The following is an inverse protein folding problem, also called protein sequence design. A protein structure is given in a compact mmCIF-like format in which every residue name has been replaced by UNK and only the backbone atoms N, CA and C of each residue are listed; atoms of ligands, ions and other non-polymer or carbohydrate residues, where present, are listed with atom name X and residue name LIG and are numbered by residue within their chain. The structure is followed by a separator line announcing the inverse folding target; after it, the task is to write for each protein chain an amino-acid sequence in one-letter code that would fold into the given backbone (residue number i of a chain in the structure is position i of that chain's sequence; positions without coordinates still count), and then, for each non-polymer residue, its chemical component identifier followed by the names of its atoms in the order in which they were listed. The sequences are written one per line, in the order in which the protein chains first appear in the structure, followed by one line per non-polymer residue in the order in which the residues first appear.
data_IF_808915221334
#
_entry.id   IF_808915221334
#
_cell.length_a   1.000
_cell.length_b   1.000
_cell.length_c   1.000
_cell.angle_alpha   90.00
_cell.angle_beta   90.00
_cell.angle_gamma   90.00
#
_symmetry.space_group_name_H-M   'P 1'
#
loop_
_entity.id
_entity.type
_entity.pdbx_description
1 polymer ?
#
# COMPACT_ATOMS: atom_id res chain seq x y z
N UNK A 1 8.00 20.11 -39.34
CA UNK A 1 7.92 18.73 -38.97
C UNK A 1 8.62 17.70 -37.67
N UNK A 2 8.10 17.21 -36.92
CA UNK A 2 9.42 16.62 -36.24
C UNK A 2 9.67 15.86 -36.61
N UNK A 3 11.36 15.91 -36.28
CA UNK A 3 12.42 15.49 -37.19
C UNK A 3 12.19 13.47 -37.14
N UNK A 4 12.06 13.38 -37.93
CA UNK A 4 12.51 11.74 -38.10
C UNK A 4 13.32 10.63 -37.02
N UNK A 5 12.19 10.35 -36.46
CA UNK A 5 13.15 9.55 -35.10
C UNK A 5 14.23 8.09 -35.83
N UNK A 6 15.57 8.72 -35.36
CA UNK A 6 16.66 7.65 -35.65
C UNK A 6 16.20 6.45 -35.71
N UNK A 7 16.77 5.86 -36.57
CA UNK A 7 16.34 3.77 -36.81
C UNK A 7 17.28 3.59 -35.57
N UNK A 8 16.40 3.39 -34.79
CA UNK A 8 17.25 2.85 -33.60
C UNK A 8 17.03 0.73 -33.79
N UNK A 9 18.34 0.37 -33.46
CA UNK A 9 18.14 -0.98 -33.59
C UNK A 9 17.37 -1.84 -32.22
N UNK A 10 17.30 -2.64 -32.14
CA UNK A 10 15.75 -3.53 -31.49
C UNK A 10 16.52 -3.35 -30.05
N UNK A 11 17.65 -3.64 -29.68
CA UNK A 11 17.87 -3.25 -28.14
C UNK A 11 17.74 -1.91 -27.84
N UNK A 12 17.78 -0.81 -28.12
CA UNK A 12 17.87 0.42 -28.02
C UNK A 12 16.75 0.96 -27.98
N UNK A 13 15.75 0.07 -28.89
CA UNK A 13 14.60 0.72 -28.98
C UNK A 13 13.39 -0.09 -27.32
N UNK A 14 13.80 -1.05 -27.20
CA UNK A 14 13.39 -1.60 -26.00
C UNK A 14 14.08 -0.37 -24.88
N UNK A 15 15.07 -0.37 -24.50
CA UNK A 15 15.44 0.90 -23.61
C UNK A 15 15.24 2.31 -23.60
N UNK A 16 14.46 2.68 -24.75
CA UNK A 16 14.03 3.93 -25.27
C UNK A 16 12.33 3.81 -24.75
N UNK A 17 11.61 2.41 -25.35
CA UNK A 17 10.33 2.28 -24.76
C UNK A 17 10.44 1.67 -22.73
N UNK A 18 10.72 1.14 -22.14
CA UNK A 18 10.93 1.14 -21.01
C UNK A 18 11.31 2.21 -20.39
N UNK A 19 11.94 3.30 -20.77
CA UNK A 19 12.48 5.01 -20.24
C UNK A 19 11.27 5.66 -20.24
N UNK A 20 10.30 5.72 -21.42
CA UNK A 20 9.35 6.18 -21.44
C UNK A 20 8.23 5.99 -20.87
N UNK A 21 7.42 4.35 -20.66
CA UNK A 21 6.69 4.06 -20.39
C UNK A 21 6.35 3.51 -19.02
N UNK A 22 7.51 3.84 -18.14
CA UNK A 22 8.05 3.74 -17.15
C UNK A 22 6.94 4.86 -16.23
N UNK A 23 6.16 5.59 -16.36
CA UNK A 23 5.57 6.22 -15.47
C UNK A 23 3.96 5.61 -15.35
N UNK A 24 3.97 4.63 -16.62
CA UNK A 24 2.59 4.25 -16.30
C UNK A 24 2.93 2.87 -15.44
N UNK A 25 3.66 2.53 -14.82
CA UNK A 25 3.58 1.91 -13.57
C UNK A 25 3.12 2.16 -12.27
N UNK A 26 2.68 3.66 -12.33
CA UNK A 26 2.25 4.22 -11.06
C UNK A 26 0.66 3.54 -10.87
N UNK A 27 0.37 3.36 -12.04
CA UNK A 27 -1.34 2.88 -12.16
C UNK A 27 -0.88 1.50 -11.54
N UNK A 28 -0.68 0.13 -11.85
CA UNK A 28 -0.53 -1.07 -10.63
C UNK A 28 -0.20 -0.61 -9.80
N UNK A 29 0.73 0.65 -9.09
CA UNK A 29 0.96 0.47 -7.51
C UNK A 29 -0.25 1.04 -7.39
N UNK A 30 -1.14 1.93 -8.01
CA UNK A 30 -2.17 2.56 -6.90
C UNK A 30 -3.44 1.57 -7.39
N UNK A 31 -3.79 0.70 -7.89
CA UNK A 31 -4.48 -0.45 -7.83
C UNK A 31 -3.98 -1.36 -7.08
N UNK A 32 -2.67 -1.81 -6.50
CA UNK A 32 -2.60 -2.54 -5.43
C UNK A 32 -3.07 -1.80 -3.99
N UNK A 33 -3.03 -0.51 -3.85
CA UNK A 33 -3.64 0.20 -2.87
C UNK A 33 -4.94 0.03 -2.76
N UNK A 34 -5.82 0.03 -3.97
CA UNK A 34 -7.19 -0.25 -3.93
C UNK A 34 -7.61 -1.67 -3.83
N UNK A 35 -6.74 -2.36 -4.31
CA UNK A 35 -7.33 -3.98 -4.10
C UNK A 35 -6.85 -4.41 -2.76
N UNK A 36 -6.24 -3.63 -1.97
CA UNK A 36 -5.56 -4.00 -0.30
C UNK A 36 -6.95 -3.86 0.30
N UNK A 37 -7.31 -2.22 0.03
CA UNK A 37 -8.27 -1.81 0.79
C UNK A 37 -9.80 -2.66 0.96
N UNK A 38 -9.87 -2.95 -0.53
CA UNK A 38 -11.42 -4.12 -0.98
C UNK A 38 -10.85 -5.16 -0.03
N UNK A 39 -9.76 -5.68 -0.05
CA UNK A 39 -10.00 -6.83 0.47
C UNK A 39 -9.86 -6.98 2.00
N UNK A 40 -9.20 -6.06 1.95
CA UNK A 40 -9.49 -5.78 3.95
C UNK A 40 -10.97 -5.44 4.52
N UNK A 41 -11.44 -4.73 3.87
CA UNK A 41 -13.34 -4.23 4.14
C UNK A 41 -13.94 -5.18 3.63
N UNK A 42 -14.14 -6.33 2.36
CA UNK A 42 -14.74 -7.11 2.10
C UNK A 42 -14.77 -8.53 2.60
N UNK A 43 -13.19 -8.97 2.89
CA UNK A 43 -12.68 -10.41 2.86
C UNK A 43 -12.37 -10.81 2.06
N UNK A 44 -12.83 -10.90 0.75
CA UNK A 44 -13.26 -11.41 -0.75
C UNK A 44 -12.01 -11.36 -1.07
N UNK A 45 -11.05 -12.48 -1.50
CA UNK A 45 -9.45 -12.47 -2.14
C UNK A 45 -9.58 -11.93 -3.46
N UNK A 46 -9.50 -11.25 -4.12
CA UNK A 46 -9.27 -10.93 -5.78
C UNK A 46 -8.88 -11.81 -6.23
N UNK A 47 -8.62 -12.91 -6.00
CA UNK A 47 -8.02 -14.01 -7.01
C UNK A 47 -8.39 -15.78 -6.06
N UNK A 48 -9.92 -15.75 -6.29
CA UNK A 48 -10.21 -17.03 -5.87
C UNK A 48 -9.73 -18.21 -6.70
N UNK A 49 -8.95 -19.34 -5.57
CA UNK A 49 -7.99 -20.28 -6.48
C UNK A 49 -8.63 -21.47 -5.73
N UNK A 50 -9.02 -22.36 -5.96
CA UNK A 50 -9.90 -23.38 -5.25
C UNK A 50 -8.62 -24.68 -5.04
N UNK A 51 -8.35 -25.21 -3.59
CA UNK A 51 -7.73 -25.94 -2.67
C UNK A 51 -6.25 -25.34 -2.87
N UNK A 52 -5.13 -26.25 -3.58
CA UNK A 52 -3.85 -26.01 -3.51
C UNK A 52 -3.19 -25.20 -4.42
N UNK A 53 -4.19 -24.85 -5.80
CA UNK A 53 -3.81 -24.13 -6.78
C UNK A 53 -2.94 -23.40 -6.60
N UNK A 54 -3.32 -22.29 -5.85
CA UNK A 54 -2.55 -21.04 -5.46
C UNK A 54 -1.00 -21.72 -5.23
N UNK A 55 -1.04 -22.47 -4.22
CA UNK A 55 0.67 -23.04 -4.17
C UNK A 55 1.22 -23.52 -5.05
N UNK A 56 0.73 -23.77 -6.27
CA UNK A 56 1.21 -24.89 -7.21
C UNK A 56 1.71 -23.68 -8.18
N UNK A 57 1.12 -22.42 -8.36
CA UNK A 57 0.70 -21.56 -9.31
C UNK A 57 1.57 -20.03 -9.23
N UNK A 58 1.09 -19.74 -7.55
CA UNK A 58 2.08 -18.68 -7.64
C UNK A 58 3.03 -18.47 -6.47
N UNK A 59 3.49 -19.39 -5.92
CA UNK A 59 4.40 -19.90 -4.81
C UNK A 59 5.86 -19.75 -5.65
N UNK A 60 5.49 -20.53 -6.84
CA UNK A 60 7.01 -20.70 -7.81
C UNK A 60 7.18 -19.34 -8.37
N UNK A 61 5.91 -18.92 -8.98
CA UNK A 61 6.52 -17.57 -9.35
C UNK A 61 7.25 -16.83 -8.53
N UNK A 62 6.34 -16.24 -7.29
CA UNK A 62 6.97 -15.33 -6.13
C UNK A 62 8.31 -15.86 -6.24
N UNK A 63 8.97 -16.94 -6.12
CA UNK A 63 10.23 -17.60 -5.33
C UNK A 63 11.22 -17.21 -6.45
N UNK A 64 10.69 -17.62 -8.04
CA UNK A 64 11.65 -16.97 -8.76
C UNK A 64 11.77 -15.68 -9.20
N UNK A 65 10.49 -15.00 -9.11
CA UNK A 65 10.79 -13.49 -8.85
C UNK A 65 11.91 -12.85 -8.30
N UNK A 66 11.49 -13.45 -7.10
CA UNK A 66 12.64 -13.17 -5.77
C UNK A 66 14.22 -13.29 -6.00
N UNK A 67 14.33 -15.02 -6.80
CA UNK A 67 15.37 -15.42 -7.09
C UNK A 67 16.14 -14.39 -8.31
N UNK A 68 15.22 -14.17 -9.04
CA UNK A 68 15.74 -13.07 -10.37
C UNK A 68 15.86 -12.02 -10.00
N UNK A 69 15.23 -10.91 -8.71
CA UNK A 69 15.54 -10.11 -8.22
C UNK A 69 17.12 -9.95 -8.10
N UNK A 70 17.23 -10.88 -6.95
CA UNK A 70 18.62 -11.10 -6.30
C UNK A 70 19.54 -11.21 -7.50
N UNK A 71 19.70 -11.76 -8.34
CA UNK A 71 20.85 -11.80 -9.16
C UNK A 71 20.70 -10.85 -10.31
N UNK A 72 19.79 -10.20 -10.45
CA UNK A 72 19.46 -9.03 -10.95
C UNK A 72 20.50 -8.13 -10.87
N UNK A 73 19.86 -7.70 -9.19
CA UNK A 73 20.61 -6.50 -8.49
C UNK A 73 22.20 -7.00 -7.11
N UNK A 74 22.33 -8.40 -7.62
CA UNK A 74 23.88 -8.49 -6.99
C UNK A 74 24.72 -7.60 -6.62
N UNK A 75 25.04 -6.66 -7.36
CA UNK A 75 25.92 -5.58 -7.10
C UNK A 75 25.52 -4.24 -6.47
N UNK A 76 24.10 -4.30 -5.65
CA UNK A 76 23.19 -3.54 -5.83
C UNK A 76 23.31 -3.82 -3.70
N UNK A 77 23.11 -2.60 -3.03
CA UNK A 77 22.69 -2.88 -1.50
C UNK A 77 21.41 -3.14 -1.65
N UNK A 78 20.59 -4.47 -0.87
CA UNK A 78 19.54 -4.95 -0.82
C UNK A 78 18.53 -3.77 -0.12
N UNK A 79 18.97 -3.12 0.94
CA UNK A 79 18.53 -2.02 1.74
C UNK A 79 18.22 -0.74 0.45
N UNK A 80 19.03 -0.52 -0.72
CA UNK A 80 18.79 0.26 -1.90
C UNK A 80 17.91 -0.04 -2.77
N UNK A 81 17.70 -1.61 -3.20
CA UNK A 81 16.43 -2.34 -4.00
C UNK A 81 15.33 -2.15 -2.97
N UNK A 82 15.14 -2.16 -1.63
CA UNK A 82 13.99 -2.07 -1.09
C UNK A 82 13.74 -0.79 -0.61
N UNK A 83 14.48 0.23 -0.96
CA UNK A 83 14.02 2.24 -0.68
C UNK A 83 13.80 2.22 -2.47
N UNK A 84 14.22 1.75 -3.30
CA UNK A 84 14.13 2.44 -4.86
C UNK A 84 12.32 1.55 -4.91
N UNK A 85 11.60 0.63 -4.21
CA UNK A 85 10.73 -0.06 -4.22
C UNK A 85 9.37 0.53 -3.42
N UNK A 86 9.96 1.34 -2.04
CA UNK A 86 9.17 2.61 -1.72
C UNK A 86 9.08 3.56 -2.36
N UNK A 87 10.01 3.67 -2.78
CA UNK A 87 10.24 5.21 -3.95
C UNK A 87 9.20 4.89 -4.82
N UNK A 88 9.20 4.17 -5.96
CA UNK A 88 8.24 3.76 -6.36
C UNK A 88 6.79 3.66 -6.19
N UNK A 89 6.34 3.62 -5.65
CA UNK A 89 4.87 3.15 -4.13
C UNK A 89 4.95 4.74 -3.85
N UNK A 90 5.50 5.36 -3.89
CA UNK A 90 5.75 7.26 -2.56
C UNK A 90 5.37 7.80 -4.46
N UNK A 91 6.24 7.52 -5.40
CA UNK A 91 5.81 8.39 -6.72
C UNK A 91 4.80 8.02 -7.53
N UNK A 92 4.00 6.61 -7.23
CA UNK A 92 2.70 6.46 -7.60
C UNK A 92 1.66 7.56 -8.41
N UNK A 93 1.02 8.35 -7.28
CA UNK A 93 0.34 9.31 -6.86
C UNK A 93 0.64 10.18 -8.48
N UNK A 94 2.17 11.17 -7.94
CA UNK A 94 2.39 12.52 -8.57
C UNK A 94 2.34 11.74 -10.11
N UNK A 95 2.94 10.80 -10.01
CA UNK A 95 3.15 10.54 -11.46
C UNK A 95 1.90 9.98 -12.18
N UNK A 96 0.82 9.66 -11.56
CA UNK A 96 -0.59 9.25 -12.53
C UNK A 96 -0.93 10.90 -12.24
N UNK A 97 -1.06 11.91 -11.80
CA UNK A 97 -1.45 12.98 -11.88
C UNK A 97 -1.26 13.67 -13.17
N UNK A 98 0.87 13.48 -13.26
CA UNK A 98 1.57 13.88 -14.68
C UNK A 98 1.28 13.15 -16.04
N UNK A 99 0.72 11.84 -15.39
CA UNK A 99 -0.33 11.39 -17.02
C UNK A 99 -1.85 11.92 -17.19
N UNK A 100 -2.48 12.21 -16.31
CA UNK A 100 -3.63 12.78 -16.61
C UNK A 100 -3.65 14.18 -17.15
N UNK A 101 -2.56 15.29 -16.33
CA UNK A 101 -2.29 16.23 -17.14
C UNK A 101 -1.94 16.28 -18.46
N UNK A 102 -0.71 15.11 -18.61
CA UNK A 102 -0.35 14.91 -20.09
C UNK A 102 -1.65 14.85 -21.05
N UNK A 103 -2.47 13.70 -20.94
CA UNK A 103 -3.93 13.17 -21.32
C UNK A 103 -4.27 14.50 -21.84
N UNK A 104 -4.65 15.83 -20.31
CA UNK A 104 -5.52 17.10 -20.43
C UNK A 104 -5.11 17.83 -21.70
N UNK A 105 -3.63 17.67 -21.52
CA UNK A 105 -3.11 18.60 -22.60
C UNK A 105 -3.10 18.45 -24.11
N UNK A 106 -3.00 17.00 -23.99
CA UNK A 106 -2.96 16.37 -25.59
C UNK A 106 -4.57 17.25 -25.99
N UNK A 107 -5.72 16.66 -25.06
CA UNK A 107 -7.16 16.57 -25.43
C UNK A 107 -7.46 17.95 -25.81
N UNK A 108 -6.30 19.15 -25.02
CA UNK A 108 -7.48 20.93 -24.71
C UNK A 108 -6.23 21.94 -24.89
N UNK A 109 -5.37 21.22 -25.51
CA UNK A 109 -3.88 21.84 -25.82
C UNK A 109 -3.22 23.04 -24.93
N UNK A 110 -3.74 23.07 -22.94
CA UNK A 110 -3.81 23.65 -22.23
C UNK A 110 -2.43 23.17 -22.07
N UNK A 111 -1.55 24.04 -21.87
CA UNK A 111 0.39 23.64 -21.63
C UNK A 111 0.02 23.83 -19.84
N UNK A 112 -0.21 22.14 -19.12
CA UNK A 112 0.61 21.87 -18.02
C UNK A 112 1.83 22.48 -17.85
N UNK A 113 1.83 23.21 -16.67
CA UNK A 113 3.74 24.17 -16.26
C UNK A 113 3.37 23.24 -14.93
N UNK A 114 4.55 22.27 -14.96
CA UNK A 114 4.82 21.56 -13.80
C UNK A 114 6.24 22.92 -13.18
N UNK A 115 6.13 23.49 -12.21
CA UNK A 115 6.38 24.20 -11.49
C UNK A 115 7.75 23.41 -10.86
N UNK A 116 8.65 23.24 -10.62
CA UNK A 116 9.59 22.31 -9.61
C UNK A 116 10.08 23.49 -8.76
N UNK A 117 9.46 23.97 -7.54
CA UNK A 117 9.84 25.06 -7.02
C UNK A 117 11.11 23.62 -5.86
N UNK A 118 11.87 23.96 -6.23
CA UNK A 118 13.32 23.67 -5.15
C UNK A 118 13.14 24.66 -4.38
N UNK A 119 12.20 25.46 -3.97
CA UNK A 119 11.93 25.97 -2.66
C UNK A 119 11.56 24.21 -1.65
N UNK A 120 12.43 24.50 -0.79
CA UNK A 120 12.14 23.70 0.44
C UNK A 120 10.79 24.03 1.38
N UNK A 121 9.77 24.00 0.68
CA UNK A 121 8.96 24.63 1.67
C UNK A 121 8.27 23.50 2.12
N UNK A 122 7.93 23.39 3.17
CA UNK A 122 8.44 21.79 3.78
C UNK A 122 7.34 20.84 3.99
N UNK A 123 5.91 21.44 3.07
CA UNK A 123 5.00 20.51 2.91
C UNK A 123 3.80 20.96 1.49
N UNK A 124 4.48 20.14 1.03
CA UNK A 124 3.56 19.71 -0.57
C UNK A 124 2.04 19.22 -0.15
N UNK A 125 1.20 19.75 -0.90
CA UNK A 125 0.15 19.42 -1.15
C UNK A 125 -0.36 17.74 -1.97
N UNK A 126 1.01 17.45 -2.70
CA UNK A 126 1.34 16.35 -3.69
C UNK A 126 1.54 15.02 -2.38
N UNK A 127 1.71 15.72 -1.42
CA UNK A 127 2.36 14.50 -0.51
C UNK A 127 1.05 14.16 0.36
N UNK A 128 -0.15 14.55 0.49
CA UNK A 128 -1.35 14.17 1.22
C UNK A 128 -2.00 12.95 1.17
N UNK A 129 -2.14 12.75 -0.55
CA UNK A 129 -2.63 11.58 -1.07
C UNK A 129 -2.24 9.82 -0.66
N UNK A 130 -1.12 10.00 -0.59
CA UNK A 130 -0.28 9.11 0.42
C UNK A 130 -0.12 8.89 1.66
N UNK A 131 -0.34 10.16 2.54
CA UNK A 131 -0.20 9.91 3.80
C UNK A 131 -1.79 9.45 3.56
N UNK A 132 -3.03 9.67 3.36
CA UNK A 132 -4.11 9.20 3.26
C UNK A 132 -4.29 7.62 2.97
N UNK A 133 -3.63 7.30 1.93
CA UNK A 133 -3.39 5.72 1.83
C UNK A 133 -2.78 5.39 2.73
N UNK A 134 -1.75 5.69 3.66
CA UNK A 134 -1.29 5.11 4.46
C UNK A 134 -2.45 4.92 5.19
N UNK A 135 -3.21 6.06 6.13
CA UNK A 135 -4.02 5.54 7.24
C UNK A 135 -5.24 5.36 6.49
N UNK A 136 -5.52 5.24 5.50
CA UNK A 136 -6.90 4.94 5.07
C UNK A 136 -6.63 2.79 4.94
N UNK A 137 -5.39 2.52 4.66
CA UNK A 137 -4.96 0.61 5.06
C UNK A 137 -4.71 0.79 6.13
N UNK A 138 -4.41 1.44 7.24
CA UNK A 138 -4.33 1.00 8.95
C UNK A 138 -5.66 1.01 9.19
N UNK A 139 -6.69 1.88 9.03
CA UNK A 139 -8.35 1.65 9.48
C UNK A 139 -8.74 0.80 9.26
N UNK A 140 -8.59 -0.06 7.46
CA UNK A 140 -8.99 -0.88 7.17
C UNK A 140 -8.43 -2.31 7.77
N UNK A 141 -7.35 -2.20 8.13
CA UNK A 141 -6.36 -3.49 8.92
C UNK A 141 -7.30 -3.84 9.97
N UNK A 142 -7.79 -2.63 10.96
CA UNK A 142 -8.64 -2.96 12.36
C UNK A 142 -9.70 -3.25 11.75
N UNK A 143 -10.51 -3.03 10.55
CA UNK A 143 -11.73 -3.88 10.38
C UNK A 143 -11.85 -4.80 9.93
N UNK A 144 -10.59 -5.24 9.13
CA UNK A 144 -10.34 -6.61 8.43
C UNK A 144 -9.94 -7.23 10.08
N UNK A 145 -9.45 -7.41 10.97
CA UNK A 145 -9.24 -7.67 12.26
C UNK A 145 -10.27 -8.36 13.22
N UNK A 146 -11.36 -6.75 12.81
CA UNK A 146 -12.39 -7.27 13.82
C UNK A 146 -13.41 -8.02 13.13
N UNK A 147 -13.68 -8.06 11.71
CA UNK A 147 -14.18 -8.97 10.90
C UNK A 147 -13.46 -10.31 11.08
N UNK A 148 -12.62 -10.66 11.11
CA UNK A 148 -11.83 -11.93 11.78
C UNK A 148 -12.01 -12.31 12.78
N UNK A 149 -12.43 -11.47 13.86
CA UNK A 149 -13.12 -11.96 15.16
C UNK A 149 -14.09 -12.92 14.95
N UNK A 150 -15.00 -11.75 14.38
CA UNK A 150 -16.38 -11.81 14.41
C UNK A 150 -17.07 -13.03 13.82
N UNK A 151 -16.15 -13.50 13.39
CA UNK A 151 -16.00 -14.77 12.37
C UNK A 151 -17.04 -14.69 10.87
N UNK A 152 -17.70 -13.45 10.35
CA UNK A 152 -18.33 -12.94 9.56
C UNK A 152 -17.93 -13.93 8.12
N UNK A 153 -17.26 -14.84 7.91
CA UNK A 153 -16.95 -15.82 6.77
C UNK A 153 -16.79 -16.87 7.37
N UNK A 154 -17.49 -17.74 8.54
CA UNK A 154 -17.10 -18.73 9.04
C UNK A 154 -16.53 -20.60 8.20
N UNK A 155 -16.62 -20.31 7.14
CA UNK A 155 -16.44 -20.88 5.72
C UNK A 155 -14.63 -20.54 5.26
N UNK A 156 -13.98 -19.20 5.51
CA UNK A 156 -12.87 -19.12 5.21
C UNK A 156 -12.57 -17.63 5.58
N UNK A 157 -12.52 -17.56 6.91
CA UNK A 157 -11.99 -16.69 8.20
C UNK A 157 -10.13 -16.29 7.68
N UNK A 158 -9.52 -17.28 7.60
CA UNK A 158 -8.13 -17.41 6.93
C UNK A 158 -8.08 -16.21 5.59
N UNK A 159 -8.92 -15.70 4.94
CA UNK A 159 -8.83 -14.58 3.80
C UNK A 159 -8.49 -13.35 4.50
N UNK A 160 -9.15 -13.38 5.28
CA UNK A 160 -8.49 -11.80 6.19
C UNK A 160 -7.02 -11.97 7.00
N UNK A 161 -6.76 -13.20 7.36
CA UNK A 161 -5.44 -12.82 7.33
C UNK A 161 -4.09 -13.17 6.28
N UNK A 162 -4.60 -13.34 5.24
CA UNK A 162 -3.60 -12.84 4.11
C UNK A 162 -3.77 -11.56 3.50
N UNK A 163 -5.23 -11.15 3.85
CA UNK A 163 -5.93 -9.80 3.19
C UNK A 163 -4.68 -8.57 4.56
N UNK A 164 -4.94 -8.91 5.77
CA UNK A 164 -4.00 -8.48 6.37
C UNK A 164 -2.30 -8.59 5.78
N UNK A 165 -1.51 -9.13 5.90
CA UNK A 165 -0.24 -9.98 4.97
C UNK A 165 -0.50 -8.65 4.18
N UNK A 166 -1.00 -8.68 3.11
CA UNK A 166 -0.84 -8.02 2.42
C UNK A 166 -1.25 -6.46 1.79
N UNK A 167 -2.33 -5.84 2.92
CA UNK A 167 -2.30 -4.18 3.65
C UNK A 167 -0.75 -3.69 4.60
N UNK A 168 -0.19 -4.81 4.90
CA UNK A 168 0.56 -4.90 5.74
C UNK A 168 2.08 -4.39 4.64
N UNK A 169 2.49 -5.44 3.88
CA UNK A 169 3.19 -5.01 2.75
C UNK A 169 3.33 -3.50 1.62
N UNK A 170 2.26 -3.26 1.67
CA UNK A 170 1.52 -1.96 0.77
C UNK A 170 2.27 -0.76 1.88
N UNK A 171 1.59 -0.91 3.35
CA UNK A 171 2.08 -0.32 4.44
C UNK A 171 3.62 0.28 4.64
N UNK A 172 4.56 -0.93 4.84
CA UNK A 172 5.95 -0.93 4.66
C UNK A 172 6.12 -0.20 3.38
N UNK A 173 5.94 -0.44 2.51
CA UNK A 173 6.00 0.12 1.15
C UNK A 173 5.77 1.71 0.87
N UNK A 174 4.52 2.35 1.33
CA UNK A 174 4.22 3.58 1.71
C UNK A 174 4.40 4.49 3.27
N UNK A 175 5.41 3.83 4.38
CA UNK A 175 5.70 3.97 5.34
C UNK A 175 6.86 5.16 5.33
N UNK A 176 8.07 5.22 4.72
CA UNK A 176 9.08 5.92 4.67
C UNK A 176 8.25 7.52 4.49
N UNK A 177 7.86 7.30 3.43
CA UNK A 177 7.06 8.87 2.98
C UNK A 177 5.81 9.34 3.59
N UNK A 178 5.42 8.62 4.32
CA UNK A 178 3.90 8.77 5.18
C UNK A 178 4.86 9.17 6.66
N UNK A 179 5.70 8.78 7.01
CA UNK A 179 6.57 9.19 8.03
C UNK A 179 7.57 10.80 7.70
N UNK A 180 8.21 11.15 6.70
CA UNK A 180 8.58 11.91 6.26
C UNK A 180 7.76 13.12 6.22
N UNK A 181 6.47 12.75 5.77
CA UNK A 181 5.30 13.92 5.33
C UNK A 181 4.74 14.30 6.86
N UNK A 182 4.38 13.55 7.58
CA UNK A 182 3.56 13.97 8.59
C UNK A 182 5.12 14.64 9.50
N UNK A 183 5.99 14.16 9.73
CA UNK A 183 7.13 15.28 11.07
C UNK A 183 7.45 16.17 10.14
N UNK A 184 6.93 16.70 8.67
CA UNK A 184 7.57 17.72 7.91
C UNK A 184 6.31 18.61 8.14
N UNK A 185 5.11 18.36 8.62
CA UNK A 185 3.76 19.02 8.74
C UNK A 185 3.67 19.11 9.96
N UNK A 186 4.30 18.33 10.93
CA UNK A 186 4.07 18.75 12.68
C UNK A 186 5.40 19.40 12.86
N UNK A 187 6.27 20.33 12.08
CA UNK A 187 7.73 20.66 12.24
C UNK A 187 8.63 20.03 13.21
N UNK A 188 8.78 18.92 12.77
CA UNK A 188 9.66 17.68 13.72
C UNK A 188 11.01 17.50 13.28
N UNK A 189 12.24 17.57 13.39
CA UNK A 189 13.45 17.25 12.11
C UNK A 189 13.45 15.97 12.41
N UNK A 190 13.81 15.87 10.92
CA UNK A 190 13.54 14.56 10.39
C UNK A 190 14.36 13.43 10.77
N UNK A 191 15.76 14.15 11.77
CA UNK A 191 17.05 13.24 12.15
C UNK A 191 16.47 12.73 13.76
N UNK A 192 15.60 13.50 14.13
CA UNK A 192 15.18 13.27 15.39
C UNK A 192 13.78 12.54 15.26
N UNK A 193 13.02 12.36 14.10
CA UNK A 193 12.09 12.02 14.07
C UNK A 193 12.17 10.52 13.91
N UNK A 194 12.76 9.80 14.63
CA UNK A 194 11.73 8.90 15.46
C UNK A 194 11.37 8.83 16.48
N UNK A 195 10.06 8.34 15.49
CA UNK A 195 8.44 8.10 16.41
C UNK A 195 9.07 7.86 17.48
N UNK A 196 9.28 8.86 18.60
CA UNK A 196 10.00 8.59 20.26
C UNK A 196 9.25 7.27 20.60
N UNK A 197 9.53 6.29 20.98
CA UNK A 197 9.53 5.30 21.07
C UNK A 197 8.04 5.10 22.62
N UNK A 198 7.39 6.37 22.93
CA UNK A 198 6.82 6.73 23.61
C UNK A 198 5.34 6.91 22.85
N UNK A 199 5.78 7.68 21.56
CA UNK A 199 4.31 7.57 20.48
C UNK A 199 3.52 6.40 20.11
N UNK A 200 5.18 5.68 19.49
CA UNK A 200 4.76 4.40 19.30
C UNK A 200 4.10 3.58 20.25
N UNK A 201 5.07 3.38 21.09
CA UNK A 201 4.84 2.81 22.26
C UNK A 201 2.98 2.95 22.92
N UNK A 202 2.74 4.25 23.17
CA UNK A 202 1.29 4.84 23.47
C UNK A 202 0.18 4.51 22.44
N UNK A 203 0.35 4.37 20.69
CA UNK A 203 -0.64 4.18 20.14
C UNK A 203 -0.06 2.59 20.22
N UNK A 204 0.84 1.84 20.43
CA UNK A 204 0.47 0.34 20.38
C UNK A 204 -0.28 -0.14 21.81
N UNK A 205 -0.12 0.73 22.47
CA UNK A 205 -0.96 0.33 23.96
C UNK A 205 -2.47 0.63 24.12
N UNK A 206 -2.42 1.59 22.91
CA UNK A 206 -4.05 1.90 22.82
C UNK A 206 -4.25 1.12 21.38
N UNK A 207 -4.09 0.36 20.86
CA UNK A 207 -4.10 -0.32 19.89
C UNK A 207 -4.41 -2.05 21.05
N UNK A 208 -3.47 -2.21 21.79
CA UNK A 208 -3.80 -3.52 22.62
C UNK A 208 -5.33 -3.05 23.44
N UNK A 209 -5.49 -2.19 24.02
CA UNK A 209 -6.74 -1.83 24.58
C UNK A 209 -7.81 -2.35 23.73
N UNK A 210 -8.15 -1.62 23.02
CA UNK A 210 -9.22 -1.79 21.31
C UNK A 210 -8.96 -3.18 21.22
N UNK A 211 -8.27 -3.74 20.96
CA UNK A 211 -7.77 -5.29 20.45
C UNK A 211 -8.55 -6.18 21.75
N UNK A 212 -7.60 -5.56 23.14
CA UNK A 212 -8.35 -6.74 23.63
C UNK A 212 -10.21 -6.48 24.28
N UNK A 213 -10.42 -5.46 24.03
CA UNK A 213 -11.66 -5.03 24.32
C UNK A 213 -12.84 -5.66 22.71
N UNK A 214 -12.53 -5.56 22.06
CA UNK A 214 -12.80 -6.30 20.80
C UNK A 214 -13.13 -7.73 21.06
N UNK A 215 -11.76 -8.25 21.15
CA UNK A 215 -11.74 -9.69 21.60
C UNK A 215 -12.77 -10.34 23.08
N UNK A 216 -12.81 -9.57 23.48
CA UNK A 216 -13.62 -9.49 24.96
C UNK A 216 -14.84 -9.74 24.54
N UNK A 217 -15.63 -9.06 23.99
CA UNK A 217 -16.75 -8.55 23.48
C UNK A 217 -17.31 -9.88 22.26
N UNK A 218 -16.15 -10.26 21.68
CA UNK A 218 -16.70 -10.92 20.31
C UNK A 218 -16.47 -12.13 21.34
N UNK A 219 -15.47 -12.51 22.13
CA UNK A 219 -15.85 -14.16 22.96
C UNK A 219 -16.99 -13.97 23.38
N UNK A 220 -17.24 -13.29 24.33
CA UNK A 220 -18.66 -12.83 25.30
C UNK A 220 -20.08 -13.58 24.37
N UNK A 221 -19.88 -12.69 23.07
CA UNK A 221 -20.86 -13.14 22.37
C UNK A 221 -20.84 -14.33 21.81
N UNK A 222 -19.87 -15.09 21.35
CA UNK A 222 -19.89 -16.15 20.48
C UNK A 222 -20.04 -17.35 21.68
N UNK A 223 -19.23 -17.08 23.02
CA UNK A 223 -19.95 -18.05 23.99
C UNK A 223 -21.52 -18.38 24.52
N UNK A 224 -22.21 -16.59 24.38
CA UNK A 224 -22.95 -16.24 24.37
C UNK A 224 -24.56 -17.58 23.53
N UNK A 225 -23.92 -17.41 21.97
CA UNK A 225 -24.41 -17.77 21.05
C UNK A 225 -23.89 -19.78 21.26
N UNK A 226 -22.91 -20.28 21.65
CA UNK A 226 -22.64 -21.50 21.74
C UNK A 226 -23.57 -21.97 22.98
N UNK A 227 -23.95 -21.43 23.72
CA UNK A 227 -24.47 -21.87 24.60
C UNK A 227 -25.65 -21.94 24.73
N UNK A 228 -26.72 -20.94 23.43
CA UNK A 228 -28.09 -21.04 23.14
C UNK A 228 -28.50 -19.66 23.32
N UNK A 229 -28.03 -19.09 24.39
CA UNK A 229 -28.48 -17.90 24.49
C UNK A 229 -28.16 -16.22 23.70
N UNK A 230 -28.94 -15.94 23.38
CA UNK A 230 -29.28 -14.85 22.75
C UNK A 230 -28.31 -13.31 23.50
N UNK A 231 -27.24 -12.79 22.69
CA UNK A 231 -26.70 -12.02 23.42
C UNK A 231 -27.52 -10.95 23.48
N UNK A 232 -28.18 -10.82 24.72
CA UNK A 232 -28.74 -9.24 24.94
C UNK A 232 -27.63 -8.27 24.69
N UNK A 233 -28.15 -7.13 23.72
CA UNK A 233 -27.38 -6.03 23.36
C UNK A 233 -27.06 -5.16 24.26
N UNK A 234 -26.18 -5.15 25.19
CA UNK A 234 -26.36 -4.09 26.30
C UNK A 234 -25.39 -3.41 25.59
N UNK A 235 -25.98 -2.17 25.15
CA UNK A 235 -25.53 -0.79 24.72
C UNK A 235 -25.30 0.04 26.21
N UNK A 236 -24.27 0.23 26.34
CA UNK A 236 -23.64 1.41 27.11
C UNK A 236 -22.39 1.87 26.54
#
# INVERSE_FOLDING_TARGET
APDPKPSLQFPRKLFFYDSVFYPFGSIPALCYVFIAIYYLCTGSAPIYTPGQNLLYTFLPLMLVRWMLNLLANRTVDSNDVWRAQQTWFSYSFITMLAILEAVRWRLTGVISAWTNTGAGQKTSWTEIPNVLMFFTIAVSQIVGLVRFFNYENATSPWNYVSAMFFGFWIMSNLYPMAKMSISEYAGWDHTTATFTASVFGSLLLVAIVVFVQVWQTTYSANMLTAQGLTASTTAA
#
